data_IF_071906667452
#
_entry.id   IF_071906667452
#
_cell.length_a   1.000
_cell.length_b   1.000
_cell.length_c   1.000
_cell.angle_alpha   90.00
_cell.angle_beta   90.00
_cell.angle_gamma   90.00
#
_symmetry.space_group_name_H-M   'P 1'
#
loop_
_entity.id
_entity.type
_entity.pdbx_description
1 polymer ?
#
# COMPACT_ATOMS: atom_id res chain seq x y z
N UNK A 1 6.18 -22.66 -16.64
CA UNK A 1 5.82 -22.20 -15.29
C UNK A 1 5.75 -20.96 -14.83
N UNK A 2 6.83 -20.08 -15.12
CA UNK A 2 6.59 -19.26 -14.78
C UNK A 2 5.59 -18.05 -15.12
N UNK A 3 5.13 -18.10 -16.29
CA UNK A 3 3.86 -17.65 -17.10
C UNK A 3 2.51 -17.79 -16.22
N UNK A 4 2.37 -18.98 -15.97
CA UNK A 4 1.07 -19.67 -15.62
C UNK A 4 1.15 -19.15 -13.84
N UNK A 5 2.41 -19.10 -13.35
CA UNK A 5 2.31 -18.50 -12.12
C UNK A 5 1.48 -16.77 -12.30
N UNK A 6 2.55 -16.24 -13.22
CA UNK A 6 1.92 -14.71 -12.96
C UNK A 6 0.58 -14.39 -13.81
N UNK A 7 0.28 -15.57 -14.41
CA UNK A 7 -1.41 -15.39 -15.18
C UNK A 7 -2.37 -15.57 -13.88
N UNK A 8 -1.99 -16.90 -13.19
CA UNK A 8 -2.56 -16.75 -11.73
C UNK A 8 -3.08 -15.51 -11.24
N UNK A 9 -2.17 -15.31 -10.78
CA UNK A 9 -1.97 -13.95 -10.04
C UNK A 9 -2.92 -12.46 -10.96
N UNK A 10 -2.52 -12.60 -12.38
CA UNK A 10 -3.64 -11.40 -12.89
C UNK A 10 -4.64 -11.61 -12.79
N UNK A 11 -5.59 -13.11 -12.98
CA UNK A 11 -6.52 -13.34 -12.61
C UNK A 11 -7.21 -13.29 -11.58
N UNK A 12 -6.18 -13.64 -10.16
CA UNK A 12 -6.81 -12.68 -8.98
C UNK A 12 -7.35 -10.97 -8.90
N UNK A 13 -6.46 -10.60 -9.55
CA UNK A 13 -6.81 -9.20 -9.42
C UNK A 13 -7.58 -8.82 -10.72
N UNK A 14 -8.34 -9.90 -11.23
CA UNK A 14 -9.76 -9.32 -12.26
C UNK A 14 -11.20 -9.78 -11.11
N UNK A 15 -10.58 -10.42 -9.89
CA UNK A 15 -11.73 -10.75 -9.95
C UNK A 15 -12.32 -9.44 -8.99
N UNK A 16 -12.17 -8.49 -9.27
CA UNK A 16 -12.88 -7.14 -8.90
C UNK A 16 -12.68 -6.94 -7.10
N UNK A 17 -13.68 -7.72 -6.68
CA UNK A 17 -13.84 -7.07 -5.21
C UNK A 17 -12.47 -7.66 -4.22
N UNK A 18 -11.87 -8.49 -4.76
CA UNK A 18 -10.80 -9.02 -4.08
C UNK A 18 -9.42 -8.24 -4.56
N UNK A 19 -9.21 -7.05 -4.03
CA UNK A 19 -7.53 -6.56 -4.65
C UNK A 19 -6.24 -7.39 -4.28
N UNK A 20 -5.37 -7.95 -5.28
CA UNK A 20 -4.08 -8.40 -5.02
C UNK A 20 -3.21 -7.91 -3.71
N UNK A 21 -3.61 -6.86 -3.08
CA UNK A 21 -2.34 -6.52 -2.01
C UNK A 21 -3.68 -6.13 -0.67
N UNK A 22 -2.94 -7.42 0.22
CA UNK A 22 -3.58 -7.37 1.73
C UNK A 22 -3.27 -6.36 2.83
N UNK A 23 -3.84 -5.80 3.46
CA UNK A 23 -3.62 -4.70 4.20
C UNK A 23 -3.15 -5.18 5.10
N UNK A 24 -1.97 -4.92 5.65
CA UNK A 24 -1.51 -5.56 6.88
C UNK A 24 -0.99 -4.55 7.95
N UNK A 25 -1.35 -3.08 7.57
CA UNK A 25 -1.42 -2.40 9.06
C UNK A 25 -1.53 -1.15 8.39
N UNK A 26 -2.76 -0.08 9.19
CA UNK A 26 -2.53 1.37 8.69
C UNK A 26 -3.06 2.56 9.78
N UNK A 27 -2.32 3.25 9.45
CA UNK A 27 -2.02 3.86 10.97
C UNK A 27 -2.41 5.72 9.96
N UNK A 28 -2.95 6.53 11.04
CA UNK A 28 -3.18 7.96 10.50
C UNK A 28 -1.86 9.23 11.43
N UNK A 29 -1.06 8.37 11.85
CA UNK A 29 -0.03 9.25 12.57
C UNK A 29 1.39 8.47 12.19
N UNK A 30 1.62 8.42 10.23
CA UNK A 30 3.27 7.99 10.09
C UNK A 30 4.68 9.42 10.67
N UNK A 31 5.17 9.13 11.10
CA UNK A 31 6.54 9.71 10.76
C UNK A 31 7.04 10.29 9.71
N UNK A 32 6.32 9.39 9.02
CA UNK A 32 6.72 9.96 7.32
C UNK A 32 5.56 10.51 6.73
N UNK A 33 5.85 12.20 6.97
CA UNK A 33 4.88 12.76 7.21
C UNK A 33 4.91 13.49 4.94
N UNK A 34 6.05 12.82 4.34
CA UNK A 34 5.71 13.29 2.88
C UNK A 34 5.27 12.52 1.90
N UNK A 35 4.25 12.58 0.62
CA UNK A 35 3.80 11.47 -0.06
C UNK A 35 5.10 11.02 -0.61
N UNK A 36 4.47 9.33 -0.71
CA UNK A 36 5.39 8.51 -0.84
C UNK A 36 5.23 7.03 -0.99
N UNK A 37 5.63 6.81 -1.88
CA UNK A 37 5.04 5.15 -2.22
C UNK A 37 6.10 4.44 -2.19
N UNK A 38 6.43 2.99 -1.62
CA UNK A 38 7.67 2.15 -1.36
C UNK A 38 6.99 0.75 -1.52
N UNK A 39 8.01 0.32 -2.18
CA UNK A 39 8.54 -1.34 -2.33
C UNK A 39 9.20 -1.67 -1.63
N UNK A 40 9.08 -2.83 -0.50
CA UNK A 40 10.53 -3.33 0.66
C UNK A 40 10.24 -4.80 -0.03
N UNK A 41 11.17 -5.72 -0.72
CA UNK A 41 11.28 -6.92 -0.99
C UNK A 41 12.12 -7.86 -0.14
N UNK A 42 12.77 -7.10 0.97
CA UNK A 42 13.42 -7.81 1.83
C UNK A 42 13.15 -7.64 3.23
N UNK A 43 13.43 -8.45 4.52
CA UNK A 43 13.10 -8.22 5.98
C UNK A 43 14.02 -7.08 6.15
N UNK A 44 15.37 -6.74 5.96
CA UNK A 44 15.88 -5.33 6.12
C UNK A 44 15.44 -4.33 5.89
N UNK A 45 14.62 -3.88 4.08
CA UNK A 45 13.86 -3.08 3.75
C UNK A 45 12.61 -3.06 4.62
N UNK A 46 11.95 -3.91 5.02
CA UNK A 46 10.78 -3.69 5.80
C UNK A 46 10.95 -3.08 7.30
N UNK A 47 11.84 -3.81 7.88
CA UNK A 47 12.00 -3.35 9.01
C UNK A 47 12.61 -2.08 8.85
N UNK A 48 13.09 -1.51 8.18
CA UNK A 48 14.12 0.30 8.26
C UNK A 48 12.53 0.79 7.66
N UNK A 49 11.97 0.28 6.97
CA UNK A 49 10.90 1.28 6.54
C UNK A 49 9.83 1.69 7.69
N UNK A 50 9.69 0.02 8.32
CA UNK A 50 8.70 0.13 9.47
C UNK A 50 9.31 1.29 10.62
N UNK A 51 10.76 1.27 10.82
CA UNK A 51 11.39 1.95 11.90
C UNK A 51 10.89 3.45 11.81
N UNK A 52 11.17 4.03 9.99
CA UNK A 52 10.93 5.21 9.72
C UNK A 52 9.24 5.83 9.79
N UNK A 53 8.55 4.56 10.32
CA UNK A 53 7.22 5.06 9.95
C UNK A 53 6.84 5.18 11.78
N UNK A 54 7.65 4.69 12.25
CA UNK A 54 7.52 5.23 13.94
C UNK A 54 6.55 4.69 14.41
N UNK A 55 5.60 3.64 14.11
CA UNK A 55 4.84 2.71 14.92
C UNK A 55 5.13 2.21 16.52
N UNK A 56 4.78 2.37 17.28
CA UNK A 56 5.09 1.73 18.76
C UNK A 56 4.43 0.48 18.34
N UNK A 57 4.06 -0.74 17.42
CA UNK A 57 3.40 -1.87 17.71
C UNK A 57 4.92 -2.26 16.76
N UNK A 58 5.37 -3.88 16.79
CA UNK A 58 6.40 -4.55 16.38
C UNK A 58 5.56 -4.39 14.42
N UNK A 59 6.57 -4.62 13.94
CA UNK A 59 6.16 -5.06 12.62
C UNK A 59 5.83 -6.32 12.30
N UNK A 60 4.49 -5.90 11.78
CA UNK A 60 3.54 -7.28 11.02
C UNK A 60 4.49 -8.11 10.76
N UNK A 61 4.48 -9.60 10.25
CA UNK A 61 5.47 -10.81 9.76
C UNK A 61 4.88 -10.67 8.31
N UNK A 62 5.88 -11.00 7.54
CA UNK A 62 6.24 -10.97 5.97
C UNK A 62 7.05 -11.66 5.63
N UNK A 63 6.42 -12.85 5.06
CA UNK A 63 7.10 -13.86 4.53
C UNK A 63 7.44 -13.66 3.14
N UNK A 64 9.05 -13.04 3.08
CA UNK A 64 9.31 -12.52 1.89
C UNK A 64 10.18 -13.77 1.31
N UNK A 65 10.31 -15.00 1.18
CA UNK A 65 9.87 -15.66 0.01
C UNK A 65 8.67 -16.17 -0.52
N UNK A 66 7.59 -15.46 -0.23
CA UNK A 66 6.52 -15.51 -1.51
C UNK A 66 5.77 -14.10 -1.33
N UNK A 67 6.09 -12.85 -0.67
CA UNK A 67 5.38 -11.67 -0.25
C UNK A 67 6.24 -10.59 -0.56
N UNK A 68 6.05 -9.16 -0.80
CA UNK A 68 6.56 -8.47 -1.05
C UNK A 68 5.44 -7.12 -0.56
N UNK A 69 6.59 -6.37 0.58
CA UNK A 69 5.42 -5.03 1.25
C UNK A 69 5.18 -3.58 0.18
N UNK A 70 4.21 -3.21 -0.07
CA UNK A 70 4.15 -2.25 -0.69
C UNK A 70 3.31 -1.40 0.33
N UNK A 71 3.84 0.24 0.29
CA UNK A 71 3.25 1.03 1.41
C UNK A 71 3.15 2.53 0.78
N UNK A 72 1.65 3.13 1.49
CA UNK A 72 1.53 4.53 0.79
C UNK A 72 1.37 5.23 1.76
N UNK A 73 1.88 6.35 1.12
CA UNK A 73 1.96 7.36 2.33
C UNK A 73 1.41 8.66 2.07
N UNK A 74 0.69 8.99 2.61
CA UNK A 74 -0.41 10.17 1.80
C UNK A 74 0.40 11.60 2.41
N UNK A 75 1.24 12.14 3.02
CA UNK A 75 1.37 13.02 3.49
C UNK A 75 1.00 13.74 4.73
N UNK A 76 1.12 14.71 4.79
CA UNK A 76 0.57 15.48 5.83
C UNK A 76 -0.98 15.82 5.40
N UNK A 77 -2.08 15.56 6.01
CA UNK A 77 -3.53 15.87 5.87
C UNK A 77 -4.09 16.55 7.34
N UNK A 78 -4.95 17.84 6.59
CA UNK A 78 -5.28 18.87 8.09
C UNK A 78 -6.63 18.21 9.09
N UNK A 79 -7.20 17.12 9.03
CA UNK A 79 -7.91 16.24 9.40
C UNK A 79 -7.50 14.82 9.57
N UNK A 80 -8.31 14.04 10.57
CA UNK A 80 -8.92 12.56 10.38
C UNK A 80 -9.22 12.32 9.13
N UNK A 81 -9.63 11.36 8.86
CA UNK A 81 -10.46 10.64 7.83
C UNK A 81 -9.88 10.54 5.99
N UNK A 82 -9.03 10.84 5.98
CA UNK A 82 -8.15 10.58 4.93
C UNK A 82 -7.52 9.06 5.18
N UNK A 83 -7.43 8.22 3.98
CA UNK A 83 -7.02 7.44 3.94
C UNK A 83 -6.73 6.75 2.55
N UNK A 84 -5.66 5.91 2.25
CA UNK A 84 -4.97 5.31 1.02
C UNK A 84 -6.10 3.86 0.93
N UNK A 85 -6.04 3.44 -0.07
CA UNK A 85 -6.48 2.02 -0.61
C UNK A 85 -5.99 1.21 -1.79
N UNK A 86 -5.49 0.37 -2.00
CA UNK A 86 -5.50 -0.40 -3.35
C UNK A 86 -7.05 -0.53 -3.66
N UNK A 87 -6.85 -0.54 -4.74
CA UNK A 87 -8.01 -1.04 -5.85
C UNK A 87 -7.36 -2.06 -6.91
N UNK A 88 -6.98 -2.17 -7.33
CA UNK A 88 -6.43 -3.19 -8.45
C UNK A 88 -4.60 -3.19 -8.54
N UNK A 89 -4.40 -4.37 -8.76
CA UNK A 89 -3.38 -4.53 -9.83
C UNK A 89 -3.67 -5.61 -11.24
N UNK A 90 -2.55 -4.72 -11.99
CA UNK A 90 -2.64 -5.20 -13.32
C UNK A 90 -0.94 -5.27 -13.65
N UNK A 91 -0.74 -6.66 -14.03
CA UNK A 91 0.28 -6.62 -15.29
C UNK A 91 0.44 -6.72 -16.85
N UNK A 92 1.61 -6.23 -17.37
CA UNK A 92 1.06 -5.76 -18.42
C UNK A 92 2.55 -5.34 -18.84
N UNK A 93 3.32 -6.04 -19.85
CA UNK A 93 4.71 -6.04 -20.47
C UNK A 93 5.77 -6.00 -18.87
N UNK A 94 5.30 -7.06 -18.09
CA UNK A 94 6.30 -7.05 -17.28
C UNK A 94 6.44 -5.90 -16.45
N UNK A 95 5.02 -5.13 -16.10
CA UNK A 95 5.39 -4.44 -15.43
C UNK A 95 4.09 -4.42 -14.84
N UNK A 96 4.28 -4.20 -13.65
CA UNK A 96 2.91 -4.42 -12.25
C UNK A 96 2.71 -2.71 -11.70
N UNK A 97 1.26 -3.07 -12.13
CA UNK A 97 0.90 -1.42 -12.02
C UNK A 97 -0.29 -1.45 -10.79
N UNK A 98 0.16 -1.08 -9.50
CA UNK A 98 -0.63 -0.96 -8.16
C UNK A 98 -1.61 0.25 -8.39
N UNK A 99 -2.85 0.35 -8.68
CA UNK A 99 -3.91 1.00 -8.84
C UNK A 99 -4.14 1.95 -7.34
N UNK A 100 -4.65 2.63 -7.13
CA UNK A 100 -4.71 3.47 -5.32
C UNK A 100 -5.74 4.76 -5.96
N UNK A 101 -6.05 4.49 -4.53
CA UNK A 101 -7.01 5.81 -4.53
C UNK A 101 -6.73 6.61 -2.75
N UNK A 102 -7.17 7.42 -2.86
CA UNK A 102 -7.19 8.69 -1.64
C UNK A 102 -8.75 8.77 -1.38
N UNK A 103 -9.15 8.32 -0.12
CA UNK A 103 -10.29 8.37 0.26
C UNK A 103 -10.39 9.69 1.33
N UNK A 104 -11.07 10.68 0.96
CA UNK A 104 -11.22 11.81 1.55
C UNK A 104 -12.35 12.06 2.86
N UNK A 105 -12.80 12.61 3.77
CA UNK A 105 -13.52 12.87 4.58
C UNK A 105 -14.70 13.30 4.02
N UNK A 106 -16.13 13.23 4.60
CA UNK A 106 -16.86 14.65 3.87
C UNK A 106 -17.05 15.08 4.48
N UNK A 107 -17.51 16.12 2.91
CA UNK A 107 -17.56 17.84 3.23
C UNK A 107 -17.80 18.67 4.78
N UNK A 108 -19.20 17.55 5.03
CA UNK A 108 -19.94 18.11 6.21
C UNK A 108 -19.81 17.39 7.33
N UNK A 109 -18.84 16.53 7.28
CA UNK A 109 -18.76 15.75 8.44
C UNK A 109 -17.71 16.27 9.88
N UNK A 110 -18.36 15.90 10.68
CA UNK A 110 -17.71 16.84 12.35
C UNK A 110 -16.68 15.94 12.61
N UNK A 111 -15.19 16.45 12.01
CA UNK A 111 -13.59 16.05 12.31
C UNK A 111 -13.53 16.70 13.63
N UNK A 112 -12.06 16.25 14.00
CA UNK A 112 -11.19 17.02 15.27
C UNK A 112 -10.10 17.86 14.01
N UNK A 113 -9.58 18.77 14.90
CA UNK A 113 -8.81 19.77 13.93
C UNK A 113 -7.35 19.32 14.20
N UNK A 114 -6.70 17.72 13.78
CA UNK A 114 -5.64 17.15 14.07
C UNK A 114 -5.13 17.02 12.81
N UNK A 115 -3.84 17.81 12.98
CA UNK A 115 -3.40 16.99 11.69
C UNK A 115 -2.76 15.52 11.78
N UNK A 116 -2.68 14.80 10.15
CA UNK A 116 -2.41 13.17 10.24
C UNK A 116 -1.65 13.26 9.44
N UNK A 117 -0.80 11.72 9.41
CA UNK A 117 -0.20 11.97 8.31
C UNK A 117 -0.63 9.52 7.89
N UNK A 118 -1.26 9.66 6.93
CA UNK A 118 -2.17 8.51 6.96
C UNK A 118 -0.86 7.56 6.13
N UNK A 119 -0.83 6.44 6.95
CA UNK A 119 0.13 5.18 5.72
C UNK A 119 -0.69 3.92 6.21
N UNK A 120 -0.06 3.16 4.39
CA UNK A 120 -0.73 1.91 3.85
C UNK A 120 -0.18 1.30 3.97
N UNK A 121 0.14 0.36 4.55
CA UNK A 121 1.03 -0.93 4.17
C UNK A 121 0.01 -2.14 3.77
N UNK A 122 0.81 -3.13 2.55
CA UNK A 122 0.18 -3.87 2.26
C UNK A 122 1.23 -5.12 2.22
N UNK A 123 0.56 -6.28 1.49
CA UNK A 123 0.93 -7.13 0.97
C UNK A 123 0.86 -7.87 -0.17
N UNK A 124 1.61 -8.36 -1.45
CA UNK A 124 1.39 -8.46 -2.40
C UNK A 124 2.27 -9.91 -2.98
N UNK A 125 2.02 -10.56 -3.75
CA UNK A 125 2.50 -11.88 -4.19
C UNK A 125 3.82 -11.24 -4.50
N UNK A 126 5.05 -12.32 -4.50
CA UNK A 126 6.37 -11.58 -4.67
C UNK A 126 5.97 -11.42 -6.20
N UNK A 127 6.86 -10.68 -6.50
CA UNK A 127 7.22 -9.80 -7.90
C UNK A 127 8.50 -9.54 -8.39
N UNK A 128 9.61 -9.52 -8.88
CA UNK A 128 11.02 -9.32 -8.67
C UNK A 128 11.11 -8.48 -10.28
N UNK A 129 9.83 -8.34 -10.36
CA UNK A 129 9.82 -6.53 -12.08
C UNK A 129 9.70 -5.39 -11.49
N UNK A 130 9.17 -4.76 -12.83
CA UNK A 130 9.00 -3.10 -12.14
C UNK A 130 7.67 -2.98 -11.64
N UNK A 131 7.79 -2.22 -10.18
CA UNK A 131 6.03 -2.32 -9.59
C UNK A 131 5.77 -0.75 -9.83
N UNK A 132 4.70 -0.23 -10.46
CA UNK A 132 4.59 1.24 -10.55
C UNK A 132 3.34 1.51 -9.50
N UNK A 133 3.18 2.49 -9.07
CA UNK A 133 1.77 2.95 -8.40
C UNK A 133 1.14 4.27 -9.10
N UNK A 134 0.12 4.17 -9.23
CA UNK A 134 -0.60 4.78 -10.04
C UNK A 134 -2.08 5.16 -8.99
N UNK A 135 -1.95 6.46 -8.95
CA UNK A 135 -3.31 7.03 -8.16
C UNK A 135 -3.96 7.66 -9.10
N UNK A 136 -5.37 7.28 -8.91
CA UNK A 136 -6.76 7.15 -9.50
C UNK A 136 -7.38 7.56 -8.46
N UNK A 137 -8.47 8.65 -9.37
CA UNK A 137 -9.58 9.24 -8.70
C UNK A 137 -10.56 8.19 -8.21
N UNK A 138 -10.98 8.86 -6.69
CA UNK A 138 -12.05 7.72 -6.36
C UNK A 138 -12.99 8.17 -7.61
#
# INVERSE_FOLDING_TARGET
MWVALILSFAMQGLHGADPAARTIAQDDMSAIDEPRQVVARTRTDWESLWRAHGSNQPAPKVDFSTESVVAIFLGSRPTPGYSAHFLRAGLKDKVLTLEWAERRPEADSIRAQVMTSPALFAVIPKFDGEIKFQKVSP
#
